data_IF_188937501385
#
_entry.id   IF_188937501385
#
_cell.length_a   1.000
_cell.length_b   1.000
_cell.length_c   1.000
_cell.angle_alpha   90.00
_cell.angle_beta   90.00
_cell.angle_gamma   90.00
#
_symmetry.space_group_name_H-M   'P 1'
#
loop_
_entity.id
_entity.type
_entity.pdbx_description
1 polymer ?
#
# COMPACT_ATOMS: atom_id res chain seq x y z
N UNK A 1 2.60 3.38 0.66
CA UNK A 1 1.57 2.78 -0.74
C UNK A 1 3.02 2.60 -1.68
N UNK A 2 2.83 1.96 -2.59
CA UNK A 2 3.63 1.76 -3.86
C UNK A 2 2.97 1.03 -4.82
N UNK A 3 3.29 1.41 -6.40
CA UNK A 3 2.60 0.91 -7.29
C UNK A 3 2.87 -0.50 -7.64
N UNK A 4 4.72 -0.81 -7.73
CA UNK A 4 4.94 -2.30 -7.48
C UNK A 4 5.04 -3.05 -6.50
N UNK A 5 4.43 -2.68 -5.32
CA UNK A 5 4.37 -3.79 -4.07
C UNK A 5 6.03 -4.12 -3.52
N UNK A 6 7.22 -3.63 -4.11
CA UNK A 6 8.62 -4.03 -4.74
C UNK A 6 9.71 -3.14 -3.50
N UNK A 7 9.09 -1.72 -3.53
CA UNK A 7 10.02 -0.63 -3.03
C UNK A 7 10.47 -0.49 -1.50
N UNK A 8 11.79 -1.07 -1.72
CA UNK A 8 12.58 -1.27 0.02
C UNK A 8 12.58 -0.65 0.50
N UNK A 9 12.69 0.27 0.66
CA UNK A 9 12.11 1.26 1.94
C UNK A 9 10.72 1.49 2.40
N UNK A 10 9.67 0.95 1.43
CA UNK A 10 8.39 0.53 2.06
C UNK A 10 8.62 -0.90 2.99
N UNK A 11 9.04 -1.74 2.21
CA UNK A 11 9.45 -2.91 2.88
C UNK A 11 10.03 -2.96 3.72
N UNK A 12 11.05 -2.21 4.03
CA UNK A 12 11.42 -2.15 5.63
C UNK A 12 10.81 -1.24 6.59
N UNK A 13 9.94 -0.36 6.14
CA UNK A 13 9.09 0.63 6.80
C UNK A 13 8.14 -0.60 7.29
N UNK A 14 7.35 -1.49 6.58
CA UNK A 14 6.45 -2.67 7.10
C UNK A 14 6.97 -3.63 8.07
N UNK A 15 7.82 -4.19 8.08
CA UNK A 15 8.78 -5.26 8.83
C UNK A 15 9.00 -4.06 9.83
N UNK A 16 9.55 -2.98 9.98
CA UNK A 16 9.90 -2.54 11.27
C UNK A 16 8.73 -1.69 11.97
N UNK A 17 7.54 -1.78 11.26
CA UNK A 17 5.89 -1.54 11.91
C UNK A 17 5.11 -3.03 12.84
N UNK A 18 6.05 -4.02 11.82
CA UNK A 18 5.70 -5.31 12.48
C UNK A 18 6.37 -5.54 13.64
N UNK A 19 7.58 -5.15 13.81
CA UNK A 19 8.26 -5.27 15.54
C UNK A 19 7.49 -4.57 16.62
N UNK A 20 7.54 -3.21 16.29
CA UNK A 20 6.70 -2.46 17.63
C UNK A 20 5.12 -3.27 17.55
N UNK A 21 4.86 -4.02 16.72
CA UNK A 21 3.22 -4.44 16.74
C UNK A 21 1.96 -4.05 16.28
N UNK A 22 2.39 -2.90 15.18
CA UNK A 22 1.34 -1.67 14.54
C UNK A 22 1.14 -2.96 13.53
N UNK A 23 -0.72 -2.72 13.10
CA UNK A 23 -1.48 -2.97 12.17
C UNK A 23 -0.89 -2.16 11.01
N UNK A 24 -0.75 -3.06 9.96
CA UNK A 24 -0.32 -2.22 8.41
C UNK A 24 -0.83 -2.74 7.58
N UNK A 25 -1.28 -1.29 6.55
CA UNK A 25 -2.45 -1.27 5.24
C UNK A 25 -1.27 -1.27 4.05
N UNK A 26 -1.22 -2.26 3.21
CA UNK A 26 -0.96 -1.79 2.16
C UNK A 26 -1.41 -1.46 0.79
N UNK A 27 -1.38 -0.11 0.25
CA UNK A 27 -2.00 -0.41 -1.11
C UNK A 27 -0.92 0.04 -2.66
N UNK A 28 -1.11 -0.74 -3.22
CA UNK A 28 -0.54 -1.15 -4.31
C UNK A 28 -0.78 -1.37 -5.65
N UNK A 29 -0.44 -1.48 -6.87
CA UNK A 29 -1.06 -1.76 -8.15
C UNK A 29 -1.56 -3.38 -7.87
N UNK A 30 -1.65 -3.82 -9.32
CA UNK A 30 -3.05 -5.87 -8.96
C UNK A 30 -1.68 -6.19 -8.43
N UNK A 31 -0.17 -6.43 -9.28
CA UNK A 31 0.31 -7.43 -8.38
C UNK A 31 0.55 -7.63 -6.94
N UNK A 32 0.47 -6.44 -6.23
CA UNK A 32 0.61 -6.47 -5.01
C UNK A 32 2.38 -6.69 -4.38
N UNK A 33 3.41 -6.76 -5.19
CA UNK A 33 4.45 -7.54 -5.30
C UNK A 33 5.24 -7.93 -4.01
N UNK A 34 6.15 -7.72 -3.09
CA UNK A 34 6.33 -8.68 -1.92
C UNK A 34 5.61 -8.06 -1.08
N UNK A 35 5.06 -6.56 -0.92
CA UNK A 35 4.51 -5.80 0.43
C UNK A 35 2.87 -7.04 0.57
N UNK A 36 2.19 -7.62 -0.53
CA UNK A 36 0.94 -7.97 0.15
C UNK A 36 1.24 -9.68 1.35
N UNK A 37 2.78 -9.97 1.27
CA UNK A 37 2.70 -11.06 1.96
C UNK A 37 3.15 -10.60 3.12
N UNK A 38 3.20 -9.16 3.49
CA UNK A 38 3.83 -8.80 4.85
C UNK A 38 3.12 -7.75 5.33
N UNK A 39 1.92 -7.11 4.74
CA UNK A 39 1.00 -6.60 5.31
C UNK A 39 -0.34 -7.49 6.04
N UNK A 40 -1.07 -6.71 7.00
CA UNK A 40 -2.45 -7.29 7.50
C UNK A 40 -3.11 -7.38 6.42
N UNK A 41 -3.64 -5.99 5.58
CA UNK A 41 -4.40 -5.77 5.12
C UNK A 41 -3.56 -5.40 3.38
N UNK A 42 -4.30 -5.44 2.06
CA UNK A 42 -3.66 -4.97 1.38
C UNK A 42 -5.15 -4.65 0.24
N UNK A 43 -4.79 -3.35 -0.25
CA UNK A 43 -5.85 -2.74 -1.36
C UNK A 43 -4.58 -3.42 -3.06
N UNK A 44 -5.64 -4.00 -3.77
CA UNK A 44 -4.92 -3.95 -5.53
C UNK A 44 -5.63 -2.98 -6.20
N UNK A 45 -4.93 -2.26 -6.49
CA UNK A 45 -5.67 -1.94 -7.92
C UNK A 45 -5.52 -2.36 -9.32
N UNK A 46 -6.13 -2.78 -9.56
CA UNK A 46 -6.70 -4.09 -11.08
C UNK A 46 -6.12 -3.26 -12.13
N UNK A 47 -4.72 -2.74 -12.41
CA UNK A 47 -4.21 -2.02 -13.26
C UNK A 47 -2.45 -2.24 -13.52
N UNK A 48 -2.34 -2.02 -14.97
CA UNK A 48 -0.87 -2.30 -14.87
C UNK A 48 -0.02 -0.59 -15.30
N UNK A 49 -1.17 0.53 -15.24
CA UNK A 49 -0.37 2.02 -15.83
C UNK A 49 0.39 2.60 -14.41
N UNK A 50 1.10 2.58 -14.40
CA UNK A 50 1.55 3.41 -13.02
C UNK A 50 0.97 4.59 -12.96
N UNK A 51 0.90 5.49 -13.74
CA UNK A 51 0.09 7.15 -14.02
C UNK A 51 -1.19 6.77 -12.72
N UNK A 52 -1.62 5.79 -13.70
CA UNK A 52 -3.51 5.57 -13.10
C UNK A 52 -3.18 5.17 -11.49
N UNK A 53 -2.86 4.10 -11.14
CA UNK A 53 -2.10 3.70 -10.19
C UNK A 53 -1.92 4.49 -9.01
N UNK A 54 -0.91 5.25 -9.04
CA UNK A 54 -0.76 6.58 -8.45
C UNK A 54 -1.96 7.25 -8.38
N UNK A 55 -3.04 8.02 -9.37
CA UNK A 55 -4.06 8.88 -9.15
C UNK A 55 -4.50 7.84 -8.10
N UNK A 56 -5.24 7.11 -8.36
CA UNK A 56 -5.90 5.88 -7.37
C UNK A 56 -5.59 6.31 -5.70
N UNK A 57 -4.39 5.80 -6.09
CA UNK A 57 -3.84 5.48 -4.11
C UNK A 57 -4.00 7.49 -3.40
N UNK A 58 -3.72 8.20 -4.15
CA UNK A 58 -4.06 9.71 -3.99
C UNK A 58 -5.53 9.89 -3.65
N UNK A 59 -6.47 9.12 -4.50
CA UNK A 59 -7.82 9.10 -3.85
C UNK A 59 -8.59 8.39 -2.81
N UNK A 60 -7.93 7.16 -2.91
CA UNK A 60 -7.91 6.24 -1.58
C UNK A 60 -7.62 7.28 -0.39
N UNK A 61 -5.73 7.60 -0.58
CA UNK A 61 -5.67 8.44 0.83
C UNK A 61 -6.66 9.33 1.05
N UNK A 62 -7.19 10.18 0.40
CA UNK A 62 -8.41 11.41 0.41
C UNK A 62 -9.51 10.95 1.13
N UNK A 63 -9.97 9.71 0.83
CA UNK A 63 -11.00 9.22 1.31
C UNK A 63 -10.97 8.52 2.82
N UNK A 64 -9.79 8.09 2.81
CA UNK A 64 -9.30 7.64 4.33
C UNK A 64 -9.33 8.45 4.73
N UNK A 65 -8.26 9.62 5.17
CA UNK A 65 -8.84 11.12 5.73
C UNK A 65 -9.98 11.51 5.50
N UNK A 66 -11.00 11.49 5.19
CA UNK A 66 -12.50 11.95 5.32
C UNK A 66 -13.53 10.61 5.78
N UNK A 67 -13.02 9.68 6.07
CA UNK A 67 -13.54 8.39 6.76
C UNK A 67 -13.32 8.29 8.38
N UNK A 68 -12.09 9.13 8.63
CA UNK A 68 -11.67 9.11 10.06
C UNK A 68 -11.59 10.15 10.65
N UNK A 69 -11.97 11.49 10.14
CA UNK A 69 -13.01 12.73 10.95
C UNK A 69 -14.33 12.24 11.16
#
# INVERSE_FOLDING_TARGET
MTASGNSLNVLNAVEKAKEIGAKTLGITGESGGRLKDICHCIIRIPSGNPTFIEDIMAEINSILCKTID
#
